data_IF_884707482991
#
_entry.id   IF_884707482991
#
_cell.length_a   1.000
_cell.length_b   1.000
_cell.length_c   1.000
_cell.angle_alpha   90.00
_cell.angle_beta   90.00
_cell.angle_gamma   90.00
#
_symmetry.space_group_name_H-M   'P 1'
#
loop_
_entity.id
_entity.type
_entity.pdbx_description
1 polymer ?
#
# COMPACT_ATOMS: atom_id res chain seq x y z
N UNK A 1 8.73 -2.99 -2.57
CA UNK A 1 7.79 -2.13 -3.00
C UNK A 1 7.69 -2.04 -4.44
N UNK A 2 8.47 -1.14 -4.99
CA UNK A 2 8.68 -1.00 -6.60
C UNK A 2 8.41 -2.22 -7.23
N UNK A 3 8.72 -3.45 -7.14
CA UNK A 3 8.67 -4.60 -7.72
C UNK A 3 6.91 -5.54 -7.66
N UNK A 4 6.54 -5.07 -6.28
CA UNK A 4 5.08 -5.30 -6.02
C UNK A 4 4.08 -4.11 -6.81
N UNK A 5 4.56 -2.69 -6.59
CA UNK A 5 3.73 -1.53 -7.45
C UNK A 5 3.68 -2.38 -9.17
N UNK A 6 4.69 -2.92 -10.01
CA UNK A 6 4.94 -2.99 -11.08
C UNK A 6 4.09 -4.46 -11.46
N UNK A 7 4.28 -5.24 -10.67
CA UNK A 7 3.32 -6.66 -10.77
C UNK A 7 1.88 -6.59 -10.45
N UNK A 8 1.82 -6.10 -9.42
CA UNK A 8 0.18 -5.94 -8.76
C UNK A 8 -0.64 -5.11 -9.40
N UNK A 9 0.07 -4.17 -8.97
CA UNK A 9 -0.75 -2.43 -9.03
C UNK A 9 -1.14 -2.04 -10.75
N UNK A 10 0.26 -1.64 -11.46
CA UNK A 10 0.03 -1.15 -12.80
C UNK A 10 -0.61 -2.23 -14.31
N UNK A 11 -0.45 -3.27 -13.78
CA UNK A 11 -1.04 -4.00 -14.61
C UNK A 11 -2.99 -3.82 -14.71
N UNK A 12 -3.39 -3.44 -13.40
CA UNK A 12 -5.00 -3.04 -13.21
C UNK A 12 -5.33 -1.94 -12.69
N UNK A 13 -4.39 -0.94 -12.60
CA UNK A 13 -5.07 0.40 -12.25
C UNK A 13 -5.93 0.94 -12.95
N UNK A 14 -5.74 1.45 -14.46
CA UNK A 14 -6.36 1.23 -15.11
C UNK A 14 -7.81 1.38 -15.60
N UNK A 15 -7.88 -0.28 -15.24
CA UNK A 15 -9.35 -0.74 -15.30
C UNK A 15 -9.81 -0.34 -13.76
N UNK A 16 -9.07 -0.53 -13.04
CA UNK A 16 -10.00 -0.01 -11.59
C UNK A 16 -10.39 1.55 -11.20
N UNK A 17 -9.44 2.78 -12.07
CA UNK A 17 -9.89 3.69 -12.06
C UNK A 17 -11.16 3.83 -13.10
N UNK A 18 -11.05 3.59 -14.24
CA UNK A 18 -12.07 3.25 -15.04
C UNK A 18 -13.74 2.76 -14.72
N UNK A 19 -13.48 1.56 -13.81
CA UNK A 19 -14.48 1.31 -13.24
C UNK A 19 -15.22 1.56 -12.04
N UNK A 20 -14.62 3.01 -11.28
CA UNK A 20 -14.61 3.55 -9.68
C UNK A 20 -14.26 2.10 -8.80
N UNK A 21 -13.66 1.32 -8.86
CA UNK A 21 -13.11 -0.33 -8.18
C UNK A 21 -11.88 0.32 -7.06
N UNK A 22 -12.46 -0.31 -6.05
CA UNK A 22 -11.47 -0.39 -4.76
C UNK A 22 -10.96 -1.66 -4.98
N UNK A 23 -9.66 -2.25 -5.24
CA UNK A 23 -9.14 -3.51 -5.26
C UNK A 23 -8.55 -4.55 -3.83
N UNK A 24 -9.63 -4.87 -3.45
CA UNK A 24 -9.80 -5.49 -2.15
C UNK A 24 -8.75 -6.70 -1.72
N UNK A 25 -8.64 -7.18 -3.03
CA UNK A 25 -7.82 -8.75 -2.93
C UNK A 25 -6.02 -8.00 -2.79
N UNK A 26 -6.10 -6.31 -3.41
CA UNK A 26 -4.55 -5.37 -3.66
C UNK A 26 -4.24 -5.57 -1.82
N UNK A 27 -5.59 -4.43 -1.11
CA UNK A 27 -4.84 -4.78 0.46
C UNK A 27 -5.19 -5.82 1.10
N UNK A 28 -5.55 -6.84 0.97
CA UNK A 28 -5.30 -8.42 1.65
C UNK A 28 -3.68 -8.83 1.29
N UNK A 29 -3.26 -8.43 -0.08
CA UNK A 29 -1.49 -9.03 -0.18
C UNK A 29 -1.13 -7.93 0.62
N UNK A 30 -1.08 -6.44 0.50
CA UNK A 30 -0.35 -5.91 1.22
C UNK A 30 -0.74 -5.68 3.10
N UNK A 31 -1.57 -6.36 3.53
CA UNK A 31 -1.68 -7.04 4.82
C UNK A 31 -0.53 -8.04 5.21
N UNK A 32 -0.77 -9.31 4.18
CA UNK A 32 0.05 -10.06 4.20
C UNK A 32 1.74 -10.18 3.91
N UNK A 33 1.95 -8.85 3.58
CA UNK A 33 3.18 -8.19 3.63
C UNK A 33 3.73 -7.32 4.77
N UNK A 34 2.84 -6.96 5.74
CA UNK A 34 2.84 -6.50 6.62
C UNK A 34 2.81 -4.89 6.77
N UNK A 35 2.33 -4.49 5.38
CA UNK A 35 2.57 -2.78 4.86
C UNK A 35 2.11 -1.72 5.73
N UNK A 36 0.78 -2.19 6.35
CA UNK A 36 -0.16 -1.66 6.87
C UNK A 36 0.62 -1.25 8.28
N UNK A 37 0.25 0.32 9.04
CA UNK A 37 0.77 0.56 10.30
C UNK A 37 2.54 1.15 9.61
N UNK A 38 3.51 0.34 8.44
CA UNK A 38 4.80 0.09 8.56
C UNK A 38 5.77 0.92 9.23
N UNK A 39 5.01 2.03 9.46
CA UNK A 39 6.17 2.70 10.66
C UNK A 39 6.03 2.70 12.59
N UNK A 40 4.55 2.18 12.27
CA UNK A 40 5.01 1.94 14.40
C UNK A 40 5.02 1.01 14.31
N UNK A 41 5.66 1.06 15.90
CA UNK A 41 6.40 -0.06 16.98
C UNK A 41 5.42 -0.77 17.26
N UNK A 42 5.59 -1.54 17.71
CA UNK A 42 4.53 -2.65 18.57
C UNK A 42 4.02 -3.66 17.32
N UNK A 43 2.70 -4.18 17.92
CA UNK A 43 1.44 -4.63 16.97
C UNK A 43 2.12 -5.34 16.07
N UNK A 44 2.51 -6.37 15.67
CA UNK A 44 3.07 -6.51 14.70
C UNK A 44 3.83 -6.06 13.69
N UNK A 45 3.84 -4.43 13.64
CA UNK A 45 4.09 -3.45 12.61
C UNK A 45 5.50 -3.57 12.37
N UNK A 46 6.09 -2.92 11.13
CA UNK A 46 7.39 -3.53 10.69
C UNK A 46 8.78 -2.32 11.51
N UNK A 47 7.57 -1.47 12.12
CA UNK A 47 8.86 -0.40 12.88
C UNK A 47 9.58 0.12 11.88
N UNK A 48 8.87 0.63 10.50
CA UNK A 48 9.75 1.58 9.48
C UNK A 48 10.36 2.63 10.04
N UNK A 49 11.67 3.08 9.76
CA UNK A 49 12.16 4.80 9.95
C UNK A 49 11.43 5.40 9.03
N UNK A 50 10.94 6.94 9.34
CA UNK A 50 10.22 8.14 8.96
C UNK A 50 11.00 7.95 7.27
N UNK A 51 11.96 7.89 6.77
CA UNK A 51 12.45 8.01 5.58
C UNK A 51 12.25 6.50 4.86
N UNK A 52 12.53 5.49 5.38
CA UNK A 52 12.04 3.94 4.89
C UNK A 52 10.39 4.41 4.82
N UNK A 53 9.75 4.62 5.70
CA UNK A 53 7.98 4.96 5.28
C UNK A 53 8.15 6.13 3.83
N UNK A 54 8.78 6.88 3.67
CA UNK A 54 8.75 8.04 3.13
C UNK A 54 8.43 7.39 1.61
N UNK A 55 10.13 6.84 1.33
CA UNK A 55 10.42 5.85 0.15
C UNK A 55 9.12 4.67 -0.44
N UNK A 56 8.61 4.15 0.54
CA UNK A 56 7.67 2.85 0.43
C UNK A 56 6.66 3.46 0.02
N UNK A 57 6.03 4.68 0.65
CA UNK A 57 5.02 5.73 -0.11
C UNK A 57 5.14 6.33 -1.46
N UNK A 58 6.38 6.61 -1.31
CA UNK A 58 6.75 7.40 -2.94
C UNK A 58 6.04 6.25 -3.87
N UNK A 59 6.73 5.21 -4.16
CA UNK A 59 6.36 4.03 -4.56
C UNK A 59 5.35 3.50 -4.88
N UNK A 60 4.24 3.34 -3.65
CA UNK A 60 3.22 3.35 -4.28
C UNK A 60 2.84 4.45 -5.07
N UNK A 61 2.78 5.49 -4.51
CA UNK A 61 2.01 7.07 -5.19
C UNK A 61 2.52 7.08 -7.01
N UNK A 62 3.49 6.32 -6.97
CA UNK A 62 3.96 5.74 -8.86
C UNK A 62 3.31 4.44 -9.52
N UNK A 63 2.17 4.12 -8.42
CA UNK A 63 1.08 2.87 -9.12
C UNK A 63 0.39 3.68 -9.24
N UNK A 64 -0.55 4.09 -7.87
CA UNK A 64 -2.00 4.41 -8.01
C UNK A 64 -2.14 5.60 -6.35
N UNK A 65 -2.64 6.46 -6.79
CA UNK A 65 -2.51 7.47 -5.34
C UNK A 65 -3.66 7.05 -4.43
N UNK A 66 -4.77 6.28 -5.15
CA UNK A 66 -6.23 6.07 -4.35
C UNK A 66 -5.81 4.77 -3.26
N UNK A 67 -4.36 3.76 -3.55
CA UNK A 67 -4.36 2.73 -3.07
C UNK A 67 -3.03 3.24 -1.73
N UNK A 68 -2.20 3.94 -1.87
CA UNK A 68 -1.64 4.86 -1.28
C UNK A 68 -1.91 6.11 0.08
N UNK A 69 -3.58 6.32 -0.24
CA UNK A 69 -4.38 6.89 0.44
C UNK A 69 -4.70 5.88 1.54
N UNK A 70 -5.63 4.69 0.77
CA UNK A 70 -6.01 3.54 1.70
C UNK A 70 -5.32 3.11 2.66
N UNK A 71 -3.24 2.98 2.47
CA UNK A 71 -2.52 2.24 3.12
C UNK A 71 -1.99 3.77 4.11
N UNK A 72 -2.60 5.29 3.94
CA UNK A 72 -1.87 5.91 4.84
C UNK A 72 -3.19 6.32 5.69
N UNK A 73 -4.71 6.06 5.25
CA UNK A 73 -5.58 6.17 6.22
C UNK A 73 -5.75 5.39 7.63
N UNK A 74 -5.37 4.10 6.84
CA UNK A 74 -5.38 2.31 7.88
C UNK A 74 -4.43 2.57 8.76
N UNK A 75 -4.87 3.52 10.00
CA UNK A 75 -4.19 3.00 11.01
C UNK A 75 -4.61 2.01 12.14
N UNK A 76 -4.29 0.38 11.46
CA UNK A 76 -4.51 -0.47 12.66
C UNK A 76 -5.52 -0.37 13.19
N UNK A 77 -6.79 -1.07 11.93
CA UNK A 77 -7.32 -2.82 12.20
C UNK A 77 -8.54 -3.33 10.75
N UNK A 78 -8.06 -3.94 10.21
CA UNK A 78 -8.99 -5.14 9.92
C UNK A 78 -8.66 -6.27 10.47
#
# INVERSE_FOLDING_TARGET
MRAFVQREIKPNVGRWFENAELPTEIFSKLASEGLFGMHLKGYGCAGLSAPQYGLAMQELEAGDSGIRLVLLLSAVRL
#
